data_IF_526236596142
#
_entry.id   IF_526236596142
#
_cell.length_a   1.000
_cell.length_b   1.000
_cell.length_c   1.000
_cell.angle_alpha   90.00
_cell.angle_beta   90.00
_cell.angle_gamma   90.00
#
_symmetry.space_group_name_H-M   'P 1'
#
loop_
_entity.id
_entity.type
_entity.pdbx_description
1 polymer ?
#
# COMPACT_ATOMS: atom_id res chain seq x y z
N UNK A 1 15.32 37.45 18.41
CA UNK A 1 16.37 35.89 18.56
C UNK A 1 14.87 34.65 18.08
N UNK A 2 15.01 34.66 16.21
CA UNK A 2 13.61 33.82 15.94
C UNK A 2 14.19 32.51 16.87
N UNK A 3 13.45 31.89 17.28
CA UNK A 3 13.86 30.61 17.24
C UNK A 3 13.56 29.73 16.20
N UNK A 4 14.39 29.10 15.23
CA UNK A 4 13.95 28.10 14.06
C UNK A 4 13.14 26.75 15.18
N UNK A 5 11.92 26.88 15.32
CA UNK A 5 10.99 25.96 15.52
C UNK A 5 11.77 24.45 14.35
N UNK A 6 12.43 23.37 14.73
CA UNK A 6 12.80 22.03 14.80
C UNK A 6 11.57 21.78 13.57
N UNK A 7 11.76 21.88 12.57
CA UNK A 7 10.64 21.09 11.34
C UNK A 7 11.00 19.77 11.76
N UNK A 8 9.98 19.26 12.14
CA UNK A 8 9.28 18.00 12.08
C UNK A 8 9.36 17.54 10.77
N UNK A 9 9.86 16.29 10.55
CA UNK A 9 10.03 15.79 9.38
C UNK A 9 8.74 15.77 8.75
N UNK A 10 8.57 15.94 7.78
CA UNK A 10 7.49 16.15 6.75
C UNK A 10 6.33 14.87 6.66
N UNK A 11 6.40 13.89 7.44
CA UNK A 11 6.10 12.96 6.73
C UNK A 11 4.31 12.71 6.10
N UNK A 12 4.19 13.74 4.75
CA UNK A 12 3.37 14.09 4.61
C UNK A 12 2.04 12.36 4.16
N UNK A 13 2.36 11.46 4.30
CA UNK A 13 1.95 10.45 4.21
C UNK A 13 1.95 9.55 5.33
N UNK A 14 1.61 10.04 6.43
CA UNK A 14 1.73 8.78 7.27
C UNK A 14 0.82 7.44 6.49
N UNK A 15 1.44 6.12 6.36
CA UNK A 15 0.86 5.32 6.55
C UNK A 15 -0.16 4.77 7.18
N UNK A 16 -1.31 5.70 7.73
CA UNK A 16 -1.72 5.55 8.60
C UNK A 16 -3.08 4.30 8.59
N UNK A 17 -3.67 4.32 7.96
CA UNK A 17 -4.19 3.10 7.49
C UNK A 17 -4.11 1.64 7.23
N UNK A 18 -4.10 0.76 8.11
CA UNK A 18 -4.16 -0.81 7.95
C UNK A 18 -5.16 -1.46 7.35
N UNK A 19 -5.28 -2.25 6.40
CA UNK A 19 -6.31 -2.38 6.07
C UNK A 19 -6.26 -4.06 6.33
N UNK A 20 -7.26 -4.66 7.27
CA UNK A 20 -7.20 -5.82 8.08
C UNK A 20 -8.21 -6.42 7.12
N UNK A 21 -7.92 -7.38 5.93
CA UNK A 21 -8.91 -8.20 5.30
C UNK A 21 -8.43 -9.79 6.06
N UNK A 22 -9.82 -10.28 6.21
CA UNK A 22 -10.19 -11.62 6.32
C UNK A 22 -10.04 -12.19 5.18
N UNK A 23 -9.11 -12.72 4.19
CA UNK A 23 -8.38 -13.53 3.15
C UNK A 23 -8.61 -14.87 3.85
N UNK A 24 -9.16 -15.64 2.85
CA UNK A 24 -9.60 -17.37 2.50
C UNK A 24 -8.04 -18.58 2.22
N UNK A 25 -8.04 -19.46 2.70
CA UNK A 25 -6.21 -19.80 1.97
C UNK A 25 -6.09 -19.49 0.06
N UNK A 26 -7.20 -20.05 -0.28
CA UNK A 26 -7.07 -19.82 -1.59
C UNK A 26 -6.83 -18.17 -2.14
N UNK A 27 -7.39 -17.58 -1.95
CA UNK A 27 -6.93 -16.32 -1.68
C UNK A 27 -5.41 -15.44 -0.87
N UNK A 28 -4.96 -16.10 -0.43
CA UNK A 28 -3.67 -16.26 0.26
C UNK A 28 -2.18 -16.61 -0.74
N UNK A 29 -3.23 -17.91 -1.55
CA UNK A 29 -1.76 -18.33 -2.09
C UNK A 29 -1.92 -17.79 -3.90
N UNK A 30 -2.92 -17.33 -4.01
CA UNK A 30 -3.14 -16.62 -5.15
C UNK A 30 -2.43 -15.32 -5.13
N UNK A 31 -2.24 -14.98 -4.01
CA UNK A 31 -1.85 -13.49 -4.08
C UNK A 31 -0.35 -13.76 -3.35
N UNK A 32 0.24 -15.14 -2.83
CA UNK A 32 1.36 -15.38 -2.79
C UNK A 32 2.46 -15.54 -4.03
N UNK A 33 1.59 -16.56 -5.23
CA UNK A 33 1.76 -16.40 -6.46
C UNK A 33 1.85 -15.35 -7.29
N UNK A 34 1.18 -14.48 -7.20
CA UNK A 34 1.16 -13.30 -7.51
C UNK A 34 2.56 -12.21 -7.18
N UNK A 35 2.50 -12.46 -5.64
CA UNK A 35 3.53 -11.55 -5.30
C UNK A 35 5.18 -12.44 -5.75
N UNK A 36 4.97 -13.53 -5.87
CA UNK A 36 6.52 -14.41 -6.53
C UNK A 36 6.46 -14.20 -7.72
N UNK A 37 5.50 -13.94 -8.72
CA UNK A 37 5.85 -13.57 -10.00
C UNK A 37 6.51 -11.94 -10.47
N UNK A 38 5.42 -11.31 -9.55
CA UNK A 38 5.92 -9.76 -10.05
C UNK A 38 7.14 -9.44 -9.11
N UNK A 39 7.85 -10.38 -8.37
CA UNK A 39 8.91 -9.95 -7.46
C UNK A 39 8.50 -8.65 -6.74
N UNK A 40 7.16 -8.43 -5.69
CA UNK A 40 6.69 -7.19 -5.34
C UNK A 40 5.99 -8.05 -4.26
N UNK A 41 6.19 -7.05 -2.74
CA UNK A 41 5.99 -6.95 -1.12
C UNK A 41 4.15 -7.39 -1.62
N UNK A 42 3.49 -7.90 -0.72
CA UNK A 42 2.15 -8.05 -0.17
C UNK A 42 1.46 -6.77 -0.29
N UNK A 43 2.28 -6.15 0.74
CA UNK A 43 1.98 -4.41 0.56
C UNK A 43 1.82 -3.79 -0.62
N UNK A 44 2.88 -3.80 -1.85
CA UNK A 44 3.02 -3.19 -3.02
C UNK A 44 1.80 -3.74 -3.92
N UNK A 45 2.45 -5.13 -4.01
CA UNK A 45 0.69 -5.36 -4.95
C UNK A 45 -0.29 -5.47 -4.65
N UNK A 46 -0.74 -5.31 -3.22
CA UNK A 46 -1.96 -4.76 -2.73
C UNK A 46 -2.14 -3.08 -3.43
N UNK A 47 -1.55 -2.11 -3.14
CA UNK A 47 -1.49 -1.29 -3.40
C UNK A 47 -1.63 -0.90 -5.23
N UNK A 48 -0.90 -1.47 -5.93
CA UNK A 48 -0.89 -1.36 -7.40
C UNK A 48 -2.18 -1.72 -7.90
N UNK A 49 -2.55 -3.05 -7.27
CA UNK A 49 -3.92 -3.30 -7.56
C UNK A 49 -5.39 -2.55 -7.19
N UNK A 50 -4.69 -2.16 -6.17
CA UNK A 50 -6.27 -0.83 -6.10
C UNK A 50 -5.61 0.40 -6.70
N UNK A 51 -4.58 0.46 -7.57
CA UNK A 51 -4.73 1.68 -8.02
C UNK A 51 -4.62 1.26 -9.50
N UNK A 52 -4.51 0.36 -9.74
CA UNK A 52 -4.78 0.25 -11.43
C UNK A 52 -6.28 0.08 -11.36
N UNK A 53 -7.07 -0.97 -10.33
CA UNK A 53 -8.69 -0.55 -10.42
C UNK A 53 -8.92 0.09 -10.55
N UNK A 54 -8.60 1.17 -9.58
CA UNK A 54 -9.08 2.70 -9.26
C UNK A 54 -9.18 3.53 -10.60
N UNK A 55 -7.71 3.40 -11.40
CA UNK A 55 -8.07 4.09 -12.74
C UNK A 55 -8.80 3.69 -13.72
N UNK A 56 -9.17 2.11 -13.61
CA UNK A 56 -9.76 1.46 -14.43
C UNK A 56 -11.25 1.89 -14.53
N UNK A 57 -11.67 1.89 -13.34
CA UNK A 57 -12.76 2.67 -12.56
C UNK A 57 -13.35 4.10 -13.15
N UNK A 58 -12.28 5.15 -13.08
CA UNK A 58 -12.68 6.59 -13.44
C UNK A 58 -12.55 6.50 -14.75
N UNK A 59 -12.14 5.63 -15.66
CA UNK A 59 -12.17 5.84 -17.32
C UNK A 59 -13.38 6.23 -17.77
#
# INVERSE_FOLDING_TARGET
MAEKKKLGRPTDSPKTFMLRVKMDKQTLENLDYCCKHYQLNRSEFVRRNIQEKFDDLKK
#
